data_IF_879252942496
#
_entry.id   IF_879252942496
#
_cell.length_a   1.000
_cell.length_b   1.000
_cell.length_c   1.000
_cell.angle_alpha   90.00
_cell.angle_beta   90.00
_cell.angle_gamma   90.00
#
_symmetry.space_group_name_H-M   'P 1'
#
loop_
_entity.id
_entity.type
_entity.pdbx_description
1 polymer ?
#
# COMPACT_ATOMS: atom_id res chain seq x y z
N UNK A 1 -14.00 -48.36 -0.10
CA UNK A 1 -12.60 -47.47 -0.03
C UNK A 1 -12.96 -46.56 0.94
N UNK A 2 -12.00 -45.70 2.34
CA UNK A 2 -12.35 -45.43 3.18
C UNK A 2 -11.29 -43.87 2.22
N UNK A 3 -12.35 -42.33 2.55
CA UNK A 3 -11.70 -41.69 1.86
C UNK A 3 -10.49 -41.22 2.86
N UNK A 4 -9.36 -40.79 2.60
CA UNK A 4 -8.18 -40.37 2.96
C UNK A 4 -8.50 -38.73 3.79
N UNK A 5 -8.65 -38.69 5.03
CA UNK A 5 -8.77 -37.49 5.21
C UNK A 5 -7.29 -37.01 5.64
N UNK A 6 -7.12 -36.15 4.86
CA UNK A 6 -5.95 -35.22 4.89
C UNK A 6 -5.80 -34.11 5.74
N UNK A 7 -4.79 -34.46 6.72
CA UNK A 7 -4.64 -33.38 7.24
C UNK A 7 -4.22 -32.03 7.10
N UNK A 8 -5.09 -31.00 6.46
CA UNK A 8 -5.04 -29.62 5.80
C UNK A 8 -5.58 -28.90 6.41
N UNK A 9 -4.95 -27.67 7.37
CA UNK A 9 -5.62 -26.77 8.36
C UNK A 9 -7.01 -26.24 7.70
N UNK A 10 -7.10 -26.24 6.88
CA UNK A 10 -8.17 -25.43 5.53
C UNK A 10 -9.42 -26.53 5.38
N UNK A 11 -10.34 -25.81 5.73
CA UNK A 11 -11.89 -26.55 5.26
C UNK A 11 -12.08 -26.74 3.80
N UNK A 12 -12.63 -27.99 3.48
CA UNK A 12 -13.02 -28.16 1.60
C UNK A 12 -13.32 -27.52 0.94
N UNK A 13 -14.35 -26.29 1.34
CA UNK A 13 -14.59 -25.23 0.45
C UNK A 13 -13.77 -24.23 0.67
N UNK A 14 -13.06 -24.40 1.55
CA UNK A 14 -11.55 -23.09 0.87
C UNK A 14 -10.68 -23.48 0.09
N UNK A 15 -10.43 -25.13 0.02
CA UNK A 15 -9.67 -25.99 -0.82
C UNK A 15 -9.74 -25.62 -1.95
N UNK A 16 -11.35 -25.80 -1.82
CA UNK A 16 -11.93 -25.97 -3.24
C UNK A 16 -12.01 -24.47 -4.07
N UNK A 17 -12.22 -23.22 -3.26
CA UNK A 17 -11.58 -21.88 -3.83
C UNK A 17 -10.42 -21.51 -4.24
N UNK A 18 -9.60 -22.19 -3.59
CA UNK A 18 -8.05 -21.70 -3.74
C UNK A 18 -7.98 -22.43 -5.22
N UNK A 19 -8.38 -23.79 -5.72
CA UNK A 19 -7.86 -24.35 -6.65
C UNK A 19 -8.79 -23.91 -7.42
N UNK A 20 -10.08 -23.36 -7.70
CA UNK A 20 -10.56 -22.57 -9.25
C UNK A 20 -9.54 -21.33 -8.72
N UNK A 21 -8.93 -20.96 -7.99
CA UNK A 21 -8.29 -19.21 -8.08
C UNK A 21 -7.14 -19.72 -9.11
N UNK A 22 -6.38 -21.11 -8.48
CA UNK A 22 -4.98 -21.44 -9.39
C UNK A 22 -5.57 -21.96 -10.75
N UNK A 23 -6.61 -22.28 -11.19
CA UNK A 23 -7.09 -22.73 -12.35
C UNK A 23 -6.68 -21.74 -13.32
N UNK A 24 -7.58 -20.33 -12.90
CA UNK A 24 -7.31 -19.32 -13.35
C UNK A 24 -5.97 -18.64 -13.27
N UNK A 25 -4.92 -19.30 -14.62
CA UNK A 25 -3.26 -18.98 -14.77
C UNK A 25 -3.09 -17.39 -14.73
N UNK A 26 -4.13 -16.91 -15.41
CA UNK A 26 -4.27 -14.76 -14.98
C UNK A 26 -3.94 -14.28 -13.63
N UNK A 27 -5.05 -14.43 -13.24
CA UNK A 27 -4.85 -14.08 -11.74
C UNK A 27 -4.29 -14.58 -10.71
N UNK A 28 -3.77 -15.93 -10.82
CA UNK A 28 -2.47 -16.85 -10.39
C UNK A 28 -1.12 -15.83 -10.24
N UNK A 29 -0.67 -15.55 -11.45
CA UNK A 29 0.27 -14.80 -11.93
C UNK A 29 0.68 -13.63 -11.72
N UNK A 30 -0.93 -13.26 -11.35
CA UNK A 30 -1.00 -11.60 -11.41
C UNK A 30 -0.32 -11.32 -10.35
N UNK A 31 -1.38 -12.35 -9.30
CA UNK A 31 -1.42 -12.47 -7.63
C UNK A 31 0.46 -12.80 -7.31
N UNK A 32 0.17 -13.64 -7.26
CA UNK A 32 2.26 -14.09 -7.35
C UNK A 32 3.12 -13.44 -7.77
N UNK A 33 3.33 -12.45 -8.89
CA UNK A 33 3.86 -11.35 -9.18
C UNK A 33 3.65 -9.84 -8.19
N UNK A 34 2.52 -9.54 -8.09
CA UNK A 34 2.24 -8.37 -6.82
C UNK A 34 3.26 -9.02 -5.74
N UNK A 35 2.51 -10.03 -5.29
CA UNK A 35 3.07 -10.57 -3.67
C UNK A 35 4.73 -10.48 -4.15
N UNK A 36 5.62 -10.26 -4.91
CA UNK A 36 6.84 -11.17 -5.14
C UNK A 36 7.08 -9.39 -5.11
N UNK A 37 6.78 -8.41 -5.75
CA UNK A 37 7.02 -7.22 -5.90
C UNK A 37 6.68 -6.48 -4.76
N UNK A 38 6.12 -6.67 -3.77
CA UNK A 38 5.22 -6.09 -2.81
C UNK A 38 6.22 -7.25 -1.54
N UNK A 39 6.46 -7.90 -1.90
CA UNK A 39 7.58 -9.15 -0.76
C UNK A 39 9.09 -8.37 -0.99
N UNK A 40 9.59 -8.03 -2.27
CA UNK A 40 10.53 -7.09 -2.55
C UNK A 40 10.56 -5.93 -1.78
N UNK A 41 9.69 -4.93 -1.82
CA UNK A 41 9.31 -3.57 -1.49
C UNK A 41 9.40 -3.53 0.28
N UNK A 42 8.84 -4.72 0.94
CA UNK A 42 9.27 -5.11 2.56
C UNK A 42 10.40 -5.35 3.20
N UNK A 43 11.43 -5.75 2.19
CA UNK A 43 13.13 -5.76 2.33
C UNK A 43 13.73 -4.78 1.49
N UNK A 44 12.89 -3.47 1.52
CA UNK A 44 13.78 -2.32 0.70
C UNK A 44 15.11 -1.87 1.31
N UNK A 45 15.25 -1.92 2.61
CA UNK A 45 16.08 -1.49 4.00
C UNK A 45 17.49 -2.34 3.37
N UNK A 46 17.57 -3.90 3.29
CA UNK A 46 18.01 -4.91 2.55
C UNK A 46 18.44 -4.73 1.43
N UNK A 47 17.90 -4.05 0.31
CA UNK A 47 17.94 -4.36 -1.28
C UNK A 47 17.90 -2.35 -1.27
N UNK A 48 17.93 -1.39 -1.09
CA UNK A 48 18.09 0.00 -0.91
C UNK A 48 18.73 0.43 0.73
N UNK A 49 19.71 0.55 0.42
CA UNK A 49 20.01 1.25 1.84
C UNK A 49 21.59 2.30 1.67
N UNK A 50 21.79 3.62 2.21
CA UNK A 50 23.19 4.17 2.20
C UNK A 50 23.93 3.61 3.74
N UNK A 51 23.43 2.92 4.30
CA UNK A 51 23.99 2.39 5.40
C UNK A 51 24.59 0.93 4.53
N UNK A 52 25.74 0.32 5.75
CA UNK A 52 25.91 -0.73 5.25
C UNK A 52 25.31 -2.19 6.47
N UNK A 53 25.17 -3.32 5.44
CA UNK A 53 24.33 -4.33 6.17
C UNK A 53 25.26 -4.99 7.11
N UNK A 54 26.54 -4.98 6.83
CA UNK A 54 27.61 -5.33 7.79
C UNK A 54 29.07 -4.64 8.64
N UNK A 55 29.07 -4.27 9.04
CA UNK A 55 30.60 -3.94 9.34
C UNK A 55 31.69 -4.13 9.44
N UNK A 56 32.88 -5.02 9.32
CA UNK A 56 34.20 -5.15 10.13
C UNK A 56 34.63 -4.76 10.66
N UNK A 57 35.24 -4.12 11.67
CA UNK A 57 35.98 -2.91 12.18
C UNK A 57 36.78 -3.22 13.43
N UNK A 58 37.87 -3.67 13.16
CA UNK A 58 38.69 -3.51 14.48
C UNK A 58 38.77 -5.57 14.66
N UNK A 59 38.09 -6.53 14.08
CA UNK A 59 37.38 -7.65 14.40
C UNK A 59 36.20 -7.92 15.13
N UNK A 60 36.01 -6.69 15.29
CA UNK A 60 34.18 -6.74 15.76
C UNK A 60 33.10 -6.91 14.63
N UNK A 61 31.91 -6.96 14.75
CA UNK A 61 31.25 -6.94 14.00
C UNK A 61 29.93 -5.98 14.18
N UNK A 62 29.50 -5.13 13.03
CA UNK A 62 28.20 -4.17 13.67
C UNK A 62 27.30 -4.40 12.64
N UNK A 63 26.13 -3.84 13.34
CA UNK A 63 25.27 -4.09 12.10
C UNK A 63 23.72 -2.84 11.99
N UNK A 64 24.88 -1.54 11.08
CA UNK A 64 23.93 -0.49 11.09
C UNK A 64 22.81 -0.25 10.52
N UNK A 65 21.78 -0.73 9.81
CA UNK A 65 20.33 -1.41 9.58
C UNK A 65 19.74 -1.86 10.66
N UNK A 66 20.40 -2.33 12.31
CA UNK A 66 19.71 -2.31 13.11
C UNK A 66 19.64 -1.48 13.92
N UNK A 67 21.26 -0.96 14.30
CA UNK A 67 21.50 -0.01 15.78
C UNK A 67 22.20 0.72 14.78
N UNK A 68 21.56 1.77 14.98
CA UNK A 68 22.48 3.79 14.75
C UNK A 68 24.32 3.45 15.61
N UNK A 69 25.24 3.68 14.87
CA UNK A 69 26.12 3.69 15.28
C UNK A 69 27.05 5.03 15.14
N UNK A 70 27.59 5.84 16.52
CA UNK A 70 27.98 7.23 16.44
C UNK A 70 29.96 6.96 15.85
N UNK A 71 30.20 8.00 14.29
CA UNK A 71 31.27 8.20 14.01
C UNK A 71 32.40 7.80 14.49
N UNK A 72 32.35 7.99 16.34
CA UNK A 72 33.59 8.00 17.51
C UNK A 72 33.93 6.52 17.53
N UNK A 73 33.00 5.49 17.35
CA UNK A 73 33.18 3.95 17.22
C UNK A 73 34.05 3.49 15.98
N UNK A 74 33.74 4.80 14.73
CA UNK A 74 34.84 4.09 13.68
C UNK A 74 35.70 4.69 13.62
N UNK A 75 36.43 5.58 14.57
CA UNK A 75 37.47 6.64 14.83
C UNK A 75 37.13 8.31 14.22
N UNK A 76 36.14 8.52 14.09
CA UNK A 76 35.59 9.80 13.73
C UNK A 76 35.40 10.35 15.25
N UNK A 77 35.23 11.82 14.76
CA UNK A 77 35.65 12.94 16.01
C UNK A 77 34.32 13.44 16.96
N UNK A 78 33.25 12.95 16.39
CA UNK A 78 31.25 13.69 16.38
C UNK A 78 31.68 12.25 17.21
N UNK A 79 30.23 12.44 18.37
CA UNK A 79 29.02 12.04 18.41
C UNK A 79 27.80 11.68 17.82
N UNK A 80 28.38 12.17 16.65
CA UNK A 80 26.77 12.13 15.60
C UNK A 80 26.81 10.61 14.93
N UNK A 81 25.42 10.51 14.05
CA UNK A 81 25.43 9.46 14.01
C UNK A 81 26.26 8.90 12.44
N UNK A 82 26.86 7.73 12.63
CA UNK A 82 28.18 7.65 11.50
C UNK A 82 27.63 7.65 9.89
N UNK A 83 28.00 8.89 9.33
CA UNK A 83 27.67 8.63 7.55
C UNK A 83 28.92 8.02 6.84
N UNK A 84 28.59 6.70 6.84
CA UNK A 84 29.77 5.59 6.27
C UNK A 84 29.92 5.87 4.64
N UNK A 85 29.19 7.15 4.07
CA UNK A 85 29.72 7.59 2.78
C UNK A 85 30.65 8.56 2.74
N UNK A 86 30.98 9.07 3.98
CA UNK A 86 31.68 10.30 4.24
C UNK A 86 33.52 9.62 4.10
N UNK A 87 34.31 9.73 3.18
CA UNK A 87 35.49 9.40 2.64
C UNK A 87 36.09 9.17 3.89
N UNK A 88 36.20 9.79 5.02
CA UNK A 88 37.68 9.67 6.30
C UNK A 88 36.52 8.61 6.92
N UNK A 89 35.24 8.46 7.22
CA UNK A 89 34.73 7.03 8.02
C UNK A 89 35.18 6.08 7.15
N UNK A 90 35.32 5.44 5.95
CA UNK A 90 34.62 4.71 4.91
C UNK A 90 36.06 4.39 4.80
N UNK A 91 37.98 5.12 4.93
CA UNK A 91 38.69 4.86 4.72
C UNK A 91 39.42 4.44 6.16
N UNK A 92 38.99 4.52 6.90
CA UNK A 92 39.23 4.30 8.12
C UNK A 92 38.58 2.44 8.44
N UNK A 93 37.51 2.44 7.90
CA UNK A 93 36.77 1.14 8.05
C UNK A 93 37.62 0.48 7.13
N UNK A 94 38.07 0.66 6.05
CA UNK A 94 38.59 -0.26 5.20
C UNK A 94 39.92 -0.54 5.43
N UNK A 95 40.57 0.28 6.15
CA UNK A 95 42.02 0.55 6.51
C UNK A 95 42.10 -1.04 7.72
N UNK A 96 40.74 -1.16 8.53
CA UNK A 96 41.03 -2.30 9.59
C UNK A 96 39.97 -2.94 9.61
N UNK A 97 39.32 -2.86 8.04
CA UNK A 97 38.06 -3.88 7.99
C UNK A 97 37.56 -4.16 6.60
N UNK A 98 35.98 -3.97 6.58
CA UNK A 98 35.56 -4.28 5.49
C UNK A 98 33.56 -3.42 5.67
N UNK A 99 33.39 -3.38 5.06
CA UNK A 99 31.93 -2.86 4.53
C UNK A 99 31.65 -3.79 3.42
N UNK A 100 30.02 -3.98 4.15
CA UNK A 100 29.28 -4.85 3.00
C UNK A 100 27.50 -3.84 2.52
N UNK A 101 27.92 -3.37 1.98
CA UNK A 101 26.83 -2.29 1.44
C UNK A 101 25.54 -3.58 0.24
N UNK A 102 24.51 -2.81 0.18
CA UNK A 102 23.30 -3.43 -0.42
C UNK A 102 23.49 -3.30 -1.41
N UNK A 103 22.64 -4.29 -2.64
CA UNK A 103 23.15 -3.75 -3.81
C UNK A 103 22.83 -2.15 -4.56
N UNK A 104 21.99 -1.61 -3.95
CA UNK A 104 21.93 -0.53 -4.41
C UNK A 104 22.20 0.53 -2.94
N UNK A 105 23.41 1.08 -2.78
CA UNK A 105 24.14 2.02 -2.19
C UNK A 105 23.20 3.24 -1.51
N UNK A 106 22.02 3.32 -2.53
CA UNK A 106 21.48 4.66 -1.81
C UNK A 106 19.68 4.33 -1.28
N UNK A 107 19.68 5.16 -0.20
CA UNK A 107 18.24 5.27 0.30
C UNK A 107 17.60 6.09 -0.92
N UNK A 108 16.01 6.15 -0.25
CA UNK A 108 15.16 6.68 -0.78
C UNK A 108 15.16 8.66 -0.80
N UNK A 109 15.95 8.94 0.26
CA UNK A 109 16.52 10.47 0.65
C UNK A 109 17.49 11.04 0.56
N UNK A 110 18.65 9.82 0.15
CA UNK A 110 20.00 9.77 -0.05
C UNK A 110 20.50 10.91 -1.50
N UNK A 111 20.85 11.93 -1.40
CA UNK A 111 21.11 13.01 -2.68
C UNK A 111 22.91 12.41 -2.87
N UNK A 112 22.97 11.80 -4.44
CA UNK A 112 24.28 11.79 -4.65
C UNK A 112 24.87 13.17 -5.40
N UNK A 113 26.01 13.77 -4.42
CA UNK A 113 26.86 14.99 -5.45
C UNK A 113 27.72 14.99 -5.68
N UNK A 114 27.95 13.36 -6.05
CA UNK A 114 28.81 12.83 -7.22
C UNK A 114 28.62 12.66 -8.17
N UNK A 115 27.68 13.56 -8.97
CA UNK A 115 27.21 12.92 -10.27
C UNK A 115 28.43 13.84 -11.04
N UNK A 116 28.65 13.02 -12.02
CA UNK A 116 29.38 13.36 -13.43
C UNK A 116 28.48 14.61 -14.15
N UNK A 117 26.99 14.49 -14.42
CA UNK A 117 25.91 15.22 -14.97
C UNK A 117 24.99 16.24 -13.66
N UNK A 118 24.52 17.25 -14.67
CA UNK A 118 23.24 17.54 -14.31
C UNK A 118 22.28 16.99 -13.50
N UNK A 119 21.39 16.74 -12.42
CA UNK A 119 20.24 16.43 -12.31
C UNK A 119 19.21 16.77 -12.96
N UNK A 120 18.39 15.88 -13.54
CA UNK A 120 18.27 15.15 -13.38
C UNK A 120 19.44 14.10 -14.39
N UNK A 121 19.71 13.04 -13.58
CA UNK A 121 21.02 12.56 -14.47
C UNK A 121 20.54 11.03 -15.07
N UNK A 122 20.63 10.87 -16.61
CA UNK A 122 20.52 9.00 -16.55
C UNK A 122 20.83 7.99 -16.64
N UNK A 123 20.20 7.05 -16.31
CA UNK A 123 20.71 5.61 -16.04
C UNK A 123 21.92 5.37 -16.32
N UNK A 124 22.67 4.78 -15.27
CA UNK A 124 23.83 4.79 -14.95
C UNK A 124 24.59 3.47 -14.10
N UNK A 125 25.54 2.63 -14.58
CA UNK A 125 26.01 1.71 -13.62
C UNK A 125 25.48 2.15 -11.83
N UNK A 126 25.43 2.91 -11.77
CA UNK A 126 25.70 2.95 -10.24
C UNK A 126 24.36 3.84 -9.93
N UNK A 127 23.76 4.22 -11.12
CA UNK A 127 22.16 4.67 -10.63
C UNK A 127 20.88 3.88 -11.87
N UNK A 128 20.74 2.87 -11.77
CA UNK A 128 20.27 1.80 -13.05
C UNK A 128 19.10 3.06 -13.53
N UNK A 129 17.73 3.24 -13.04
CA UNK A 129 17.12 3.71 -13.86
C UNK A 129 17.34 5.44 -13.43
N UNK A 130 18.17 5.98 -13.39
CA UNK A 130 18.86 7.41 -13.58
C UNK A 130 18.69 7.39 -11.93
N UNK A 131 18.96 9.10 -12.02
CA UNK A 131 18.01 10.32 -10.43
C UNK A 131 17.19 10.52 -10.95
N UNK A 132 16.53 11.41 -9.97
CA UNK A 132 15.72 12.79 -9.80
C UNK A 132 16.17 13.92 -9.88
N UNK A 133 15.01 15.15 -10.12
CA UNK A 133 15.77 16.06 -9.94
C UNK A 133 16.11 16.45 -8.74
N UNK A 134 16.59 16.21 -7.36
CA UNK A 134 17.24 16.56 -6.58
C UNK A 134 18.36 15.36 -6.21
N UNK A 135 18.64 14.67 -7.34
CA UNK A 135 19.42 13.69 -7.47
C UNK A 135 19.56 12.19 -6.34
N UNK A 136 18.35 12.11 -6.26
CA UNK A 136 18.09 10.71 -5.52
C UNK A 136 18.03 9.52 -6.39
N UNK A 137 18.52 8.41 -6.24
CA UNK A 137 18.08 7.31 -6.77
C UNK A 137 16.54 6.80 -7.16
N UNK A 138 16.14 6.53 -8.72
CA UNK A 138 14.80 6.32 -8.80
C UNK A 138 14.01 5.24 -8.46
N UNK A 139 15.22 4.24 -8.83
CA UNK A 139 14.88 2.69 -8.10
C UNK A 139 14.73 2.32 -7.06
N UNK A 140 15.31 3.12 -5.86
CA UNK A 140 15.71 3.44 -4.27
C UNK A 140 13.94 3.90 -4.38
N UNK A 141 13.73 5.04 -4.66
CA UNK A 141 12.41 5.89 -4.58
C UNK A 141 11.70 4.96 -4.98
N UNK A 142 11.55 4.21 -5.80
CA UNK A 142 9.99 3.30 -6.73
C UNK A 142 9.53 1.84 -5.37
N UNK A 143 11.15 1.43 -5.23
CA UNK A 143 11.02 0.19 -3.99
C UNK A 143 9.93 0.48 -2.50
N UNK A 144 10.90 2.20 -2.24
CA UNK A 144 10.73 2.55 -0.82
C UNK A 144 9.09 3.31 -1.11
N UNK A 145 8.87 3.86 -2.06
CA UNK A 145 7.16 4.12 -2.42
C UNK A 145 6.04 3.63 -2.59
N UNK A 146 6.84 2.47 -3.50
CA UNK A 146 5.72 0.87 -3.50
C UNK A 146 5.28 0.34 -2.34
N UNK A 147 5.96 0.43 -1.07
CA UNK A 147 6.44 -0.54 0.58
C UNK A 147 4.99 0.67 0.79
N UNK A 148 4.69 2.19 0.88
CA UNK A 148 4.61 3.10 1.81
C UNK A 148 2.99 2.85 0.82
N UNK A 149 2.75 2.75 -0.38
CA UNK A 149 1.58 2.89 -1.51
C UNK A 149 0.67 1.89 -0.93
N UNK A 150 1.48 0.44 -1.01
CA UNK A 150 0.68 -0.83 -0.07
C UNK A 150 0.24 -0.58 0.98
N UNK A 151 1.01 -0.41 1.69
CA UNK A 151 0.24 -0.61 3.13
C UNK A 151 -0.23 0.55 3.49
N UNK A 152 -0.60 2.03 3.16
CA UNK A 152 -1.42 2.98 3.12
C UNK A 152 -2.79 2.17 2.44
N UNK A 153 -2.77 1.97 1.30
CA UNK A 153 -4.12 1.47 0.53
C UNK A 153 -4.53 0.09 1.40
N UNK A 154 -3.77 -0.89 1.95
CA UNK A 154 -4.12 -1.61 2.71
C UNK A 154 -5.15 -1.39 4.23
N UNK A 155 -3.85 -0.52 4.76
CA UNK A 155 -4.59 -0.53 6.07
C UNK A 155 -6.18 0.59 5.61
N UNK A 156 -6.39 1.59 4.66
CA UNK A 156 -7.28 2.24 4.24
C UNK A 156 -8.43 1.20 4.00
N UNK A 157 -8.21 0.03 2.85
CA UNK A 157 -8.92 -0.75 2.96
C UNK A 157 -9.49 -1.63 3.27
N UNK A 158 -8.64 -2.02 4.62
CA UNK A 158 -9.26 -2.60 6.10
C UNK A 158 -10.22 -1.77 6.67
N UNK A 159 -9.85 -0.74 6.95
CA UNK A 159 -10.54 0.13 8.18
C UNK A 159 -11.81 0.67 7.16
N UNK A 160 -11.84 0.85 6.09
CA UNK A 160 -13.13 1.33 5.02
C UNK A 160 -14.01 -0.15 5.02
N UNK A 161 -13.75 -0.96 4.89
CA UNK A 161 -14.77 -2.53 4.49
C UNK A 161 -14.88 -2.60 5.72
N UNK A 162 -14.42 -2.58 7.52
CA UNK A 162 -15.16 -2.80 8.46
C UNK A 162 -16.15 -1.93 8.49
N UNK A 163 -15.84 -0.42 8.65
CA UNK A 163 -16.90 0.40 8.76
C UNK A 163 -18.16 0.31 7.74
N UNK A 164 -17.52 -0.03 6.38
CA UNK A 164 -18.65 -0.27 5.51
C UNK A 164 -19.23 -1.20 5.37
N UNK A 165 -19.23 -2.75 5.73
CA UNK A 165 -19.55 -3.76 6.27
C UNK A 165 -20.55 -3.69 7.67
N UNK A 166 -19.98 -2.89 8.36
CA UNK A 166 -21.18 -2.13 9.79
C UNK A 166 -21.98 -1.38 9.91
N UNK A 167 -21.75 -0.67 8.47
CA UNK A 167 -23.13 0.59 8.16
C UNK A 167 -23.83 0.08 7.44
N UNK A 168 -23.59 -0.94 6.39
CA UNK A 168 -24.02 -1.78 5.25
C UNK A 168 -25.05 -2.88 6.13
N UNK A 169 -24.55 -3.30 7.01
CA UNK A 169 -25.14 -4.64 7.95
C UNK A 169 -26.57 -3.97 8.73
N UNK A 170 -26.33 -2.92 9.40
CA UNK A 170 -27.59 -2.06 9.97
C UNK A 170 -28.40 -1.56 9.18
N UNK A 171 -28.07 -0.99 8.04
CA UNK A 171 -28.84 -0.44 7.14
C UNK A 171 -29.93 -1.31 6.32
N UNK A 172 -29.14 -2.49 6.20
CA UNK A 172 -29.66 -3.59 5.18
C UNK A 172 -30.61 -4.32 6.35
N UNK A 173 -30.32 -5.03 7.62
CA UNK A 173 -30.95 -5.73 8.48
C UNK A 173 -32.06 -4.50 9.14
N UNK A 174 -31.87 -3.69 9.44
CA UNK A 174 -33.07 -3.13 10.37
C UNK A 174 -33.83 -2.33 9.76
N UNK A 175 -33.37 -2.18 7.78
CA UNK A 175 -34.47 -1.45 7.30
C UNK A 175 -35.09 0.28 7.84
N UNK A 176 -36.27 0.24 6.94
CA UNK A 176 -36.91 1.33 7.10
C UNK A 176 -36.74 2.62 7.75
N UNK A 177 -36.85 3.58 8.78
CA UNK A 177 -36.43 4.79 9.54
C UNK A 177 -34.96 4.75 9.03
N UNK A 178 -34.46 3.47 9.65
CA UNK A 178 -32.79 3.65 9.85
C UNK A 178 -32.28 3.37 8.64
N UNK A 179 -32.47 3.10 7.40
CA UNK A 179 -32.01 2.77 6.25
C UNK A 179 -32.03 4.22 5.69
N UNK A 180 -33.01 4.56 5.42
CA UNK A 180 -33.34 6.16 5.01
C UNK A 180 -32.45 6.99 5.42
N UNK A 181 -32.47 6.89 6.95
CA UNK A 181 -31.52 8.07 6.88
C UNK A 181 -30.26 8.07 7.46
N UNK A 182 -29.95 6.91 7.07
CA UNK A 182 -28.30 6.32 7.09
C UNK A 182 -28.31 6.97 5.11
N UNK A 183 -28.87 6.49 4.38
CA UNK A 183 -28.68 6.72 3.06
C UNK A 183 -28.93 8.46 2.68
N UNK A 184 -29.87 8.93 3.45
CA UNK A 184 -29.52 10.40 3.58
C UNK A 184 -28.04 11.11 3.59
N UNK A 185 -27.66 10.30 5.01
CA UNK A 185 -26.62 11.10 5.45
C UNK A 185 -25.47 10.67 3.98
N UNK A 186 -25.16 9.73 3.90
CA UNK A 186 -24.08 8.87 2.72
C UNK A 186 -24.86 10.25 1.47
N UNK A 187 -25.89 10.42 1.03
CA UNK A 187 -25.97 11.04 -0.56
C UNK A 187 -25.56 12.87 0.00
N UNK A 188 -25.81 13.16 1.23
CA UNK A 188 -25.32 14.69 1.64
C UNK A 188 -23.69 14.46 1.56
N UNK A 189 -23.00 13.68 2.43
CA UNK A 189 -22.08 13.12 2.43
C UNK A 189 -20.99 13.10 1.60
N UNK A 190 -21.60 12.19 0.30
CA UNK A 190 -20.81 11.88 -0.79
C UNK A 190 -20.82 13.49 -1.42
N UNK A 191 -21.73 14.61 -1.29
CA UNK A 191 -22.06 15.40 -2.12
C UNK A 191 -20.96 16.45 -1.78
N UNK A 192 -20.23 16.55 -0.89
CA UNK A 192 -19.04 17.30 -0.46
C UNK A 192 -17.59 17.15 -1.42
N UNK A 193 -17.24 17.55 -2.30
CA UNK A 193 -15.87 17.42 -3.10
C UNK A 193 -15.04 17.09 -2.35
N UNK A 194 -14.66 15.77 -2.83
CA UNK A 194 -13.21 15.56 -1.51
C UNK A 194 -11.97 15.90 -1.71
N UNK A 195 -11.88 16.14 -2.99
CA UNK A 195 -10.53 17.24 -2.96
C UNK A 195 -10.62 18.44 -2.33
N UNK A 196 -11.92 19.64 -2.41
CA UNK A 196 -11.88 20.86 -1.52
C UNK A 196 -11.85 20.44 -0.58
N UNK A 197 -12.70 19.32 0.41
CA UNK A 197 -12.11 19.25 1.94
C UNK A 197 -10.68 18.74 1.93
N UNK A 198 -10.02 18.29 1.71
CA UNK A 198 -8.45 17.68 1.98
C UNK A 198 -7.88 18.75 1.25
N UNK A 199 -7.57 19.58 0.67
CA UNK A 199 -6.83 20.71 -0.08
C UNK A 199 -7.68 21.73 1.66
N UNK A 200 -8.64 21.89 2.08
CA UNK A 200 -8.97 22.69 3.83
C UNK A 200 -8.21 22.06 4.85
N UNK A 201 -8.28 20.54 4.84
CA UNK A 201 -7.39 20.02 5.91
C UNK A 201 -6.12 20.06 5.73
N UNK A 202 -5.43 19.92 4.67
CA UNK A 202 -4.37 19.95 4.47
C UNK A 202 -3.37 21.54 4.59
N UNK A 203 -3.89 22.45 4.61
CA UNK A 203 -4.00 23.96 4.77
C UNK A 203 -3.87 23.90 6.19
N UNK A 204 -4.66 23.15 7.13
CA UNK A 204 -4.61 23.75 8.69
C UNK A 204 -3.52 22.39 9.47
N UNK A 205 -3.36 21.35 8.85
CA UNK A 205 -2.72 20.40 9.35
C UNK A 205 -1.48 19.59 8.59
N UNK A 206 -0.53 19.29 9.00
CA UNK A 206 0.66 19.15 8.44
C UNK A 206 0.54 18.12 7.44
N UNK A 207 0.54 17.50 6.21
CA UNK A 207 0.70 16.66 5.30
C UNK A 207 1.22 15.39 5.87
N UNK A 208 0.61 14.41 6.26
CA UNK A 208 1.49 13.13 6.96
C UNK A 208 0.19 11.99 6.65
N UNK A 209 1.25 10.59 7.09
CA UNK A 209 0.29 9.38 6.82
C UNK A 209 -1.20 8.90 7.24
N UNK A 210 -1.40 9.51 8.98
CA UNK A 210 -2.33 9.22 9.22
C UNK A 210 -3.41 10.86 9.01
N UNK A 211 -3.18 11.90 9.08
CA UNK A 211 -3.71 12.83 8.41
C UNK A 211 -4.38 12.64 7.21
N UNK A 212 -3.85 11.78 5.99
CA UNK A 212 -4.54 11.74 4.77
C UNK A 212 -5.26 10.20 4.71
N UNK A 213 -4.95 9.35 5.64
CA UNK A 213 -5.67 8.38 5.99
C UNK A 213 -7.22 8.18 6.16
N UNK A 214 -6.85 9.12 7.44
CA UNK A 214 -8.28 9.62 8.50
C UNK A 214 -9.19 10.25 7.30
N UNK A 215 -8.95 11.41 6.59
CA UNK A 215 -9.37 12.29 5.50
C UNK A 215 -10.01 11.18 4.50
N UNK A 216 -8.90 10.05 4.09
CA UNK A 216 -9.52 9.28 2.72
C UNK A 216 -10.53 8.15 3.65
N UNK A 217 -10.38 7.52 4.34
CA UNK A 217 -11.58 6.68 5.45
C UNK A 217 -12.48 7.75 5.29
N UNK A 218 -12.68 8.71 5.49
CA UNK A 218 -14.02 9.61 5.82
C UNK A 218 -14.81 9.74 4.85
N UNK A 219 -14.95 9.28 3.39
CA UNK A 219 -15.32 8.80 2.24
C UNK A 219 -15.27 7.68 1.93
N UNK A 220 -14.57 6.79 1.69
CA UNK A 220 -13.88 5.40 1.12
C UNK A 220 -14.52 4.07 1.87
N UNK A 221 -15.36 4.52 3.19
CA UNK A 221 -15.98 3.33 3.87
C UNK A 221 -17.28 3.01 3.14
N UNK A 222 -17.75 4.61 2.23
CA UNK A 222 -19.20 4.14 1.93
C UNK A 222 -19.47 3.50 0.79
N UNK A 223 -18.79 3.39 -0.13
CA UNK A 223 -18.01 2.56 -1.42
C UNK A 223 -18.52 0.84 -1.32
N UNK A 224 -18.29 0.60 0.11
CA UNK A 224 -18.97 -1.00 0.50
C UNK A 224 -19.91 -0.68 1.33
N UNK A 225 -20.11 -0.31 1.27
CA UNK A 225 -21.76 -0.29 2.14
C UNK A 225 -22.98 -0.55 1.28
N UNK A 226 -22.92 0.09 0.22
CA UNK A 226 -24.01 -0.13 -0.66
C UNK A 226 -24.27 -1.81 -1.26
N UNK A 227 -22.91 -2.44 -1.08
CA UNK A 227 -22.92 -3.92 -1.71
C UNK A 227 -23.44 -4.54 -0.38
N UNK A 228 -23.00 -3.91 0.73
CA UNK A 228 -23.51 -5.03 1.79
C UNK A 228 -24.60 -5.10 2.72
N UNK A 229 -25.22 -3.70 2.44
CA UNK A 229 -26.46 -3.08 2.58
C UNK A 229 -27.44 -4.11 1.61
N UNK A 230 -27.32 -4.45 0.78
CA UNK A 230 -28.01 -4.96 -0.61
C UNK A 230 -28.33 -6.72 -0.27
N UNK A 231 -26.54 -6.98 -0.19
CA UNK A 231 -26.85 -8.41 0.37
C UNK A 231 -27.25 -8.82 1.65
N UNK A 232 -27.47 -7.81 2.83
CA UNK A 232 -28.13 -7.92 3.96
C UNK A 232 -29.65 -7.91 3.71
N UNK A 233 -30.75 -6.96 3.02
CA UNK A 233 -31.38 -6.63 2.68
C UNK A 233 -32.32 -7.99 1.85
N UNK A 234 -31.67 -8.68 1.09
CA UNK A 234 -32.06 -9.67 0.28
C UNK A 234 -31.18 -11.00 1.17
N UNK A 235 -30.61 -11.20 2.19
CA UNK A 235 -30.80 -12.55 2.95
C UNK A 235 -31.28 -12.20 4.63
N UNK A 236 -31.98 -11.14 5.02
CA UNK A 236 -32.85 -10.97 6.06
C UNK A 236 -34.36 -11.76 5.82
N UNK A 237 -34.46 -12.12 4.26
CA UNK A 237 -35.43 -12.41 4.14
C UNK A 237 -36.04 -13.79 3.63
N UNK A 238 -34.76 -14.75 4.01
CA UNK A 238 -34.94 -16.10 3.98
C UNK A 238 -35.22 -16.99 5.02
N UNK A 239 -35.23 -17.94 4.36
CA UNK A 239 -36.52 -18.92 5.56
C UNK A 239 -35.74 -18.98 6.87
N UNK A 240 -34.13 -19.25 7.01
CA UNK A 240 -33.15 -19.31 7.75
C UNK A 240 -33.26 -18.82 8.90
N UNK A 241 -33.72 -17.11 8.67
CA UNK A 241 -33.56 -16.29 8.99
C UNK A 241 -34.95 -15.73 9.85
N UNK A 242 -36.20 -15.83 8.90
CA UNK A 242 -37.13 -16.42 9.73
C UNK A 242 -37.14 -17.28 10.71
N UNK A 243 -36.95 -18.66 10.31
CA UNK A 243 -36.80 -19.27 11.77
C UNK A 243 -35.94 -19.10 12.97
N UNK A 244 -34.54 -18.32 12.42
CA UNK A 244 -33.95 -18.27 13.51
C UNK A 244 -34.65 -17.18 14.46
N UNK A 245 -35.53 -15.99 13.71
CA UNK A 245 -36.25 -15.05 14.59
C UNK A 245 -37.61 -15.61 15.30
N UNK A 246 -38.78 -16.65 14.54
CA UNK A 246 -39.48 -17.46 15.33
C UNK A 246 -38.98 -18.28 16.64
N UNK A 247 -37.43 -18.73 16.52
CA UNK A 247 -37.09 -19.11 17.71
C UNK A 247 -36.40 -18.53 18.80
N UNK A 248 -36.64 -16.95 18.58
CA UNK A 248 -36.22 -15.90 19.79
C UNK A 248 -34.62 -15.48 19.78
N UNK A 249 -33.69 -16.18 18.83
CA UNK A 249 -32.54 -15.81 18.62
C UNK A 249 -32.34 -13.96 17.94
N UNK A 250 -31.72 -13.17 19.13
CA UNK A 250 -31.80 -12.04 19.21
C UNK A 250 -31.02 -11.50 17.47
N UNK A 251 -31.38 -10.73 17.56
CA UNK A 251 -30.36 -10.09 16.39
C UNK A 251 -29.40 -9.97 16.30
N UNK A 252 -28.57 -9.26 17.13
CA UNK A 252 -26.85 -9.22 17.02
C UNK A 252 -26.29 -10.84 16.34
N UNK A 253 -27.06 -11.96 17.39
CA UNK A 253 -26.53 -13.02 16.73
C UNK A 253 -27.05 -13.56 15.69
N UNK A 254 -27.94 -13.20 15.10
CA UNK A 254 -28.79 -13.31 13.41
C UNK A 254 -27.61 -12.43 12.39
N UNK A 255 -27.35 -11.22 12.87
CA UNK A 255 -26.50 -10.65 11.90
C UNK A 255 -25.18 -11.22 12.19
N UNK A 256 -24.13 -11.64 12.90
CA UNK A 256 -23.11 -11.91 13.05
C UNK A 256 -23.24 -13.70 12.49
N UNK A 257 -23.77 -14.15 13.23
CA UNK A 257 -23.29 -15.83 12.93
C UNK A 257 -24.46 -16.30 11.61
N UNK A 258 -25.02 -15.60 11.24
CA UNK A 258 -26.50 -15.77 10.27
C UNK A 258 -26.14 -15.31 9.04
N UNK A 259 -26.58 -13.91 9.08
CA UNK A 259 -25.76 -13.25 7.80
C UNK A 259 -25.17 -12.61 7.36
N UNK A 260 -24.05 -12.59 8.44
CA UNK A 260 -22.49 -11.44 8.14
C UNK A 260 -21.68 -12.75 7.27
N UNK A 261 -21.42 -13.58 7.91
CA UNK A 261 -20.92 -14.82 7.08
C UNK A 261 -21.15 -14.76 5.21
N UNK A 262 -22.06 -15.26 5.04
CA UNK A 262 -22.76 -14.85 3.82
C UNK A 262 -22.30 -13.51 2.69
N UNK A 263 -22.82 -12.72 3.93
CA UNK A 263 -22.65 -11.00 2.95
C UNK A 263 -20.86 -11.10 2.36
N UNK A 264 -20.35 -11.23 3.94
CA UNK A 264 -18.65 -10.76 3.64
C UNK A 264 -18.14 -11.41 2.23
N UNK A 265 -18.86 -12.90 2.05
CA UNK A 265 -18.39 -13.83 0.95
C UNK A 265 -18.62 -12.98 -0.64
N UNK A 266 -19.74 -12.46 -0.33
CA UNK A 266 -20.15 -11.24 -1.86
C UNK A 266 -18.94 -9.88 -1.79
N UNK A 267 -18.94 -9.56 -0.75
CA UNK A 267 -17.85 -8.38 -0.30
C UNK A 267 -15.91 -8.56 -1.09
N UNK A 268 -15.83 -9.58 -0.18
CA UNK A 268 -14.82 -9.82 -0.87
C UNK A 268 -13.76 -9.88 -1.92
N UNK A 269 -15.04 -10.33 -2.74
CA UNK A 269 -14.64 -9.78 -4.04
C UNK A 269 -14.21 -8.44 -4.67
N UNK A 270 -14.71 -7.23 -3.74
CA UNK A 270 -14.48 -6.09 -4.10
C UNK A 270 -13.37 -5.30 -3.27
N UNK A 271 -12.66 -5.96 -2.60
CA UNK A 271 -11.40 -5.63 -1.78
C UNK A 271 -10.13 -5.57 -2.57
N UNK A 272 -9.76 -6.43 -3.54
CA UNK A 272 -8.67 -6.00 -4.68
C UNK A 272 -9.11 -4.85 -5.42
N UNK A 273 -10.39 -4.29 -5.70
CA UNK A 273 -10.66 -2.98 -6.39
C UNK A 273 -10.00 -1.99 -5.45
N UNK A 274 -10.89 -2.22 -4.23
CA UNK A 274 -10.83 -1.08 -3.06
C UNK A 274 -9.53 -0.82 -3.16
N UNK A 275 -8.64 -1.34 -3.09
CA UNK A 275 -6.81 -1.74 -2.77
C UNK A 275 -6.43 -0.44 -4.12
N UNK A 276 -7.06 -1.32 -4.95
CA UNK A 276 -6.16 -0.63 -6.47
C UNK A 276 -6.77 0.62 -6.61
N UNK A 277 -7.85 1.36 -6.01
CA UNK A 277 -8.61 2.58 -5.89
C UNK A 277 -7.88 3.33 -4.97
N UNK A 278 -7.50 2.65 -3.79
CA UNK A 278 -6.85 3.19 -3.21
C UNK A 278 -5.20 3.57 -2.97
N UNK A 279 -5.06 3.23 -3.63
CA UNK A 279 -3.32 3.46 -4.78
C UNK A 279 -3.49 4.26 -5.55
N UNK A 280 -3.95 4.59 -6.10
CA UNK A 280 -4.43 5.76 -7.45
C UNK A 280 -4.50 6.51 -7.26
N UNK A 281 -5.69 6.47 -6.09
CA UNK A 281 -6.23 7.39 -5.12
C UNK A 281 -5.29 8.02 -4.33
N UNK A 282 -4.14 8.13 -3.68
CA UNK A 282 -3.18 8.81 -3.10
C UNK A 282 -1.84 8.91 -4.04
N UNK A 283 -1.48 8.20 -5.31
CA UNK A 283 -0.38 8.11 -6.18
C UNK A 283 -1.16 9.35 -6.98
N UNK A 284 -2.78 9.58 -7.01
CA UNK A 284 -2.66 11.06 -7.72
C UNK A 284 -3.09 12.26 -6.64
N UNK A 285 -3.51 12.09 -5.35
CA UNK A 285 -3.14 12.81 -4.45
C UNK A 285 -1.58 13.51 -3.82
N UNK A 286 -0.60 12.48 -4.02
CA UNK A 286 0.63 12.95 -3.91
C UNK A 286 1.15 13.40 -5.21
N UNK A 287 0.50 13.56 -6.38
CA UNK A 287 1.11 14.29 -7.88
C UNK A 287 0.42 15.88 -7.77
N UNK A 288 -0.45 15.64 -7.02
CA UNK A 288 -1.08 17.03 -7.00
C UNK A 288 -0.51 17.74 -6.12
N UNK A 289 0.44 17.31 -5.06
CA UNK A 289 1.09 17.88 -4.08
C UNK A 289 0.24 17.77 -2.76
N UNK A 290 -0.94 17.42 -2.58
CA UNK A 290 -2.14 17.35 -1.50
C UNK A 290 -1.71 15.52 -0.77
N UNK A 291 -0.47 15.03 -0.86
CA UNK A 291 -0.60 13.95 -0.87
C UNK A 291 0.78 13.35 0.66
N UNK A 292 1.08 12.77 0.64
CA UNK A 292 2.29 12.44 1.82
C UNK A 292 3.34 13.76 1.27
N UNK A 293 4.22 14.25 2.60
CA UNK A 293 5.48 15.28 2.63
C UNK A 293 6.32 14.72 1.84
N UNK A 294 7.06 15.51 1.35
CA UNK A 294 8.37 15.15 0.62
C UNK A 294 9.09 14.68 0.91
N UNK A 295 9.47 14.31 2.61
CA UNK A 295 10.00 13.74 2.76
C UNK A 295 9.91 12.01 3.03
N UNK A 296 8.99 11.43 2.83
CA UNK A 296 8.12 10.19 2.09
C UNK A 296 8.71 9.77 0.88
N UNK A 297 8.88 8.84 0.89
CA UNK A 297 9.13 8.52 -0.60
C UNK A 297 7.68 8.20 -1.57
N UNK A 298 7.47 8.92 -2.46
CA UNK A 298 6.21 8.60 -2.94
C UNK A 298 6.27 8.63 -4.65
N UNK A 299 5.15 7.85 -5.01
CA UNK A 299 5.39 6.88 -6.47
C UNK A 299 4.53 8.57 -7.18
N UNK A 300 3.91 9.27 -6.85
CA UNK A 300 2.73 10.38 -7.46
C UNK A 300 3.69 11.29 -7.57
N UNK A 301 5.02 11.54 -6.36
CA UNK A 301 5.79 12.96 -6.80
C UNK A 301 6.80 12.34 -8.00
N UNK A 302 7.04 10.97 -8.19
CA UNK A 302 7.43 10.95 -9.09
C UNK A 302 7.02 10.92 -10.68
N UNK A 303 5.82 10.51 -10.69
CA UNK A 303 4.92 10.79 -11.96
C UNK A 303 4.80 12.68 -12.06
N UNK A 304 5.10 13.64 -11.34
CA UNK A 304 5.09 14.81 -10.67
C UNK A 304 6.63 15.17 -12.04
N UNK A 305 7.70 14.87 -11.13
CA UNK A 305 8.42 14.81 -11.43
C UNK A 305 9.01 14.36 -12.84
N UNK A 306 8.62 13.54 -13.30
CA UNK A 306 8.42 12.98 -14.73
C UNK A 306 7.64 13.91 -15.71
N UNK A 307 6.74 14.08 -15.31
CA UNK A 307 5.66 15.17 -16.40
C UNK A 307 6.93 16.63 -16.45
N UNK A 308 7.26 16.77 -15.47
CA UNK A 308 8.19 18.64 -15.12
C UNK A 308 9.47 18.49 -15.89
N UNK A 309 9.98 17.00 -15.75
CA UNK A 309 11.05 16.86 -16.63
C UNK A 309 11.37 16.23 -18.13
N UNK A 310 10.73 16.49 -19.13
CA UNK A 310 10.52 15.99 -20.25
C UNK A 310 11.34 15.42 -20.80
N UNK A 311 12.91 16.46 -20.66
CA UNK A 311 13.93 15.96 -21.20
C UNK A 311 14.85 14.23 -20.57
N UNK A 312 14.21 14.36 -19.13
CA UNK A 312 14.39 12.87 -18.64
C UNK A 312 13.60 12.19 -18.43
N UNK A 313 13.16 10.89 -19.28
CA UNK A 313 12.29 10.40 -19.94
C UNK A 313 12.19 9.28 -18.98
N UNK A 314 13.05 8.56 -18.71
CA UNK A 314 13.74 7.49 -17.63
C UNK A 314 12.82 7.65 -16.49
N UNK A 315 12.68 9.18 -16.04
CA UNK A 315 11.77 9.34 -14.76
C UNK A 315 10.24 8.95 -14.88
N UNK A 316 9.68 9.38 -16.30
CA UNK A 316 8.19 9.06 -16.35
C UNK A 316 8.17 7.50 -17.14
N UNK A 317 9.17 7.11 -17.71
CA UNK A 317 8.88 5.43 -18.16
C UNK A 317 8.66 4.74 -17.05
N UNK A 318 9.85 4.37 -16.08
CA UNK A 318 10.22 3.95 -14.73
C UNK A 318 8.99 3.83 -13.95
N UNK A 319 8.11 5.11 -13.91
CA UNK A 319 7.01 5.16 -13.18
C UNK A 319 5.86 5.00 -13.81
N UNK A 320 5.68 4.87 -14.78
CA UNK A 320 4.56 4.39 -15.39
C UNK A 320 4.29 3.24 -15.74
N UNK A 321 5.53 1.95 -16.06
CA UNK A 321 5.60 1.21 -15.63
C UNK A 321 5.05 0.40 -14.42
N UNK A 322 5.67 1.10 -13.55
CA UNK A 322 5.07 0.46 -11.84
C UNK A 322 3.69 0.85 -11.79
N UNK A 323 3.10 2.14 -12.71
CA UNK A 323 1.85 2.35 -12.07
C UNK A 323 0.74 1.18 -13.03
N UNK A 324 1.06 0.72 -14.58
CA UNK A 324 0.55 -0.10 -14.77
C UNK A 324 0.37 -1.61 -14.49
N UNK A 325 1.36 -1.89 -13.04
CA UNK A 325 1.05 -3.03 -12.38
C UNK A 325 -0.24 -2.86 -11.02
N UNK A 326 -0.80 -1.95 -11.30
CA UNK A 326 -1.82 -1.89 -10.03
C UNK A 326 -3.27 -1.09 -11.10
N UNK A 327 -2.79 -0.53 -12.07
CA UNK A 327 -4.07 -0.04 -12.92
C UNK A 327 -4.51 -0.83 -13.83
N UNK A 328 -4.49 -1.85 -13.87
CA UNK A 328 -4.69 -3.35 -14.99
C UNK A 328 -6.27 -2.76 -15.27
N UNK A 329 -6.73 -2.75 -16.29
CA UNK A 329 -7.90 -2.50 -16.62
C UNK A 329 -8.75 -3.84 -16.38
N UNK A 330 -9.81 -3.83 -15.79
CA UNK A 330 -10.80 -4.53 -15.20
C UNK A 330 -11.40 -5.37 -16.17
N UNK A 331 -11.88 -6.32 -16.14
CA UNK A 331 -12.60 -7.33 -17.10
C UNK A 331 -13.51 -6.40 -18.02
N UNK A 332 -14.41 -5.79 -16.57
CA UNK A 332 -15.92 -5.27 -16.81
C UNK A 332 -15.48 -4.14 -17.97
N UNK A 333 -14.47 -3.67 -17.98
CA UNK A 333 -14.39 -2.58 -19.12
C UNK A 333 -14.37 -2.78 -20.42
N UNK A 334 -14.25 -4.18 -21.05
CA UNK A 334 -14.72 -5.01 -21.85
C UNK A 334 -15.91 -5.46 -22.09
N UNK A 335 -16.57 -5.09 -21.48
CA UNK A 335 -17.88 -5.72 -21.59
C UNK A 335 -19.19 -4.14 -22.18
N UNK A 336 -18.42 -3.02 -21.83
CA UNK A 336 -19.25 -1.75 -21.78
C UNK A 336 -18.95 -1.54 -23.31
N UNK A 337 -18.02 -1.99 -23.80
CA UNK A 337 -17.75 -1.78 -25.08
C UNK A 337 -18.09 -2.40 -26.07
N UNK A 338 -19.15 -3.34 -26.15
CA UNK A 338 -19.62 -4.06 -26.82
C UNK A 338 -21.54 -4.01 -27.13
#
# INVERSE_FOLDING_TARGET
MPNKISNGCLSPLNQRRINIFRQNRRAWWSFVLFCIIFGISLLAELLANDQPLVVKYQGEYYFPIVKTYNEQTFGGDFPTPADYRDPYIRNNINANGYMLFPPLPYSFNTVDYELDTPTPSAPSRHHWLGTDDEGRDILARIIYGLRISVVFAFVLTVLSSLIGIFAGAVQGYFGGKIDIFFQRFQEIWEALPQLFVLIIVASIFAPSFWTLLIIMLCFTWMSLTGVVRAEFLRTRNFEFVKAAKALGVGDFRIIFRHILPNAVIATITFVPFLLSEAIVALTALDFLGLGLSQEYPSLGDLVRQGKDNLQAPWIGISIFVVCLLYTSPSPRDKRQSR
#
